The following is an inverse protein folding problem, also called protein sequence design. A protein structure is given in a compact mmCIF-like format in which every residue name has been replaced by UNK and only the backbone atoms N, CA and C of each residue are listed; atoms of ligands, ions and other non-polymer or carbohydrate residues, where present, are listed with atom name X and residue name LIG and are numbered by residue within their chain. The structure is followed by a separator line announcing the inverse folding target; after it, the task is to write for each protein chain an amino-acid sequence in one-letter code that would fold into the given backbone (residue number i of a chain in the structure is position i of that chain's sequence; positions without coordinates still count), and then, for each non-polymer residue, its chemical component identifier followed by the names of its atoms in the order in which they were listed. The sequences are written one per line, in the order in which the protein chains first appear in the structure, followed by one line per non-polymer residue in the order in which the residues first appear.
data_IF_198685928429
#
_entry.id   IF_198685928429
#
_cell.length_a   1.000
_cell.length_b   1.000
_cell.length_c   1.000
_cell.angle_alpha   90.00
_cell.angle_beta   90.00
_cell.angle_gamma   90.00
#
_symmetry.space_group_name_H-M   'P 1'
#
loop_
_entity.id
_entity.type
_entity.pdbx_description
1 polymer ?
#
# COMPACT_ATOMS: atom_id res chain seq x y z
N UNK A 1 -22.33 -49.77 -64.98
CA UNK A 1 -22.81 -48.15 -65.60
C UNK A 1 -23.46 -47.71 -64.23
N UNK A 2 -22.76 -47.13 -63.96
CA UNK A 2 -22.81 -45.51 -63.24
C UNK A 2 -24.29 -45.52 -61.75
N UNK A 3 -23.98 -44.94 -60.50
CA UNK A 3 -24.74 -45.36 -59.67
C UNK A 3 -24.78 -43.47 -59.65
N UNK A 4 -26.28 -43.16 -59.19
CA UNK A 4 -26.26 -41.58 -58.27
C UNK A 4 -27.09 -41.75 -56.86
N UNK A 5 -25.89 -41.03 -56.37
CA UNK A 5 -25.85 -41.28 -54.61
C UNK A 5 -27.38 -39.77 -54.35
N UNK A 6 -27.62 -40.44 -53.67
CA UNK A 6 -28.46 -39.52 -52.21
C UNK A 6 -27.20 -38.70 -51.06
N UNK A 7 -27.04 -37.52 -51.23
CA UNK A 7 -26.03 -37.11 -49.76
C UNK A 7 -26.99 -36.62 -49.23
N UNK A 8 -26.89 -37.60 -47.71
CA UNK A 8 -27.91 -37.06 -46.52
C UNK A 8 -26.24 -36.67 -45.89
N UNK A 9 -26.45 -35.43 -45.35
CA UNK A 9 -25.51 -34.69 -44.44
C UNK A 9 -25.79 -34.66 -43.07
N UNK A 10 -25.01 -35.47 -42.85
CA UNK A 10 -24.88 -35.20 -41.07
C UNK A 10 -24.14 -34.38 -40.85
N UNK A 11 -24.76 -33.18 -40.09
CA UNK A 11 -24.45 -31.88 -39.43
C UNK A 11 -23.75 -32.96 -37.96
N UNK A 12 -22.77 -32.90 -38.05
CA UNK A 12 -21.99 -33.16 -36.26
C UNK A 12 -21.87 -31.77 -35.38
N UNK A 13 -22.98 -31.61 -34.84
CA UNK A 13 -22.83 -31.02 -33.57
C UNK A 13 -21.59 -31.14 -32.50
N UNK A 14 -20.65 -30.81 -33.08
CA UNK A 14 -19.47 -30.56 -31.76
C UNK A 14 -19.70 -29.62 -30.89
N UNK A 15 -20.21 -30.53 -30.14
CA UNK A 15 -19.97 -29.72 -28.90
C UNK A 15 -19.06 -28.71 -28.51
N UNK A 16 -18.61 -27.80 -28.34
CA UNK A 16 -17.63 -27.29 -27.49
C UNK A 16 -18.02 -26.80 -26.57
N UNK A 17 -17.52 -27.66 -25.33
CA UNK A 17 -17.26 -27.27 -23.47
C UNK A 17 -16.94 -26.40 -23.50
N UNK A 18 -17.64 -24.80 -23.90
CA UNK A 18 -16.98 -23.41 -23.69
C UNK A 18 -17.35 -23.61 -22.35
N UNK A 19 -16.06 -24.16 -21.38
CA UNK A 19 -15.61 -23.73 -20.03
C UNK A 19 -15.16 -22.63 -20.25
N UNK A 20 -16.14 -21.40 -20.46
CA UNK A 20 -15.55 -20.00 -19.86
C UNK A 20 -15.04 -19.87 -18.20
N UNK A 21 -13.71 -20.68 -18.07
CA UNK A 21 -12.85 -20.16 -16.87
C UNK A 21 -12.41 -18.91 -17.29
N UNK A 22 -14.13 -17.88 -16.93
CA UNK A 22 -13.69 -16.02 -16.61
C UNK A 22 -12.41 -15.80 -15.36
N UNK A 23 -11.10 -16.45 -15.79
CA UNK A 23 -9.99 -15.68 -15.22
C UNK A 23 -10.14 -14.09 -15.58
N UNK A 24 -9.81 -13.67 -14.54
CA UNK A 24 -9.92 -11.98 -14.63
C UNK A 24 -8.43 -11.97 -15.39
N UNK A 25 -8.54 -11.05 -16.49
CA UNK A 25 -7.57 -10.93 -17.50
C UNK A 25 -6.34 -10.07 -16.80
N UNK A 26 -5.22 -10.57 -17.05
CA UNK A 26 -3.53 -10.18 -16.92
C UNK A 26 -2.99 -9.68 -18.00
N UNK A 27 -2.38 -8.36 -17.08
CA UNK A 27 -1.09 -7.63 -18.35
C UNK A 27 0.28 -8.03 -17.47
N UNK A 28 1.21 -9.28 -17.87
CA UNK A 28 2.21 -9.95 -16.81
C UNK A 28 3.56 -8.24 -17.47
N UNK A 29 3.01 -7.79 -18.38
CA UNK A 29 4.11 -6.71 -18.45
C UNK A 29 4.03 -5.85 -17.43
N UNK A 30 3.20 -5.22 -16.50
CA UNK A 30 2.76 -4.39 -15.32
C UNK A 30 3.94 -5.19 -14.08
N UNK A 31 4.74 -4.47 -13.50
CA UNK A 31 5.36 -4.88 -12.62
C UNK A 31 5.08 -3.82 -11.42
N UNK A 32 5.57 -3.97 -9.93
CA UNK A 32 5.36 -3.50 -8.85
C UNK A 32 6.91 -3.15 -8.86
N UNK A 33 7.32 -2.01 -7.98
CA UNK A 33 8.15 -1.51 -8.26
C UNK A 33 8.73 -1.06 -6.46
N UNK A 34 9.71 -1.71 -5.84
CA UNK A 34 9.87 -1.68 -4.45
C UNK A 34 11.28 -0.76 -3.97
N UNK A 35 10.40 0.48 -3.30
CA UNK A 35 11.08 1.71 -3.37
C UNK A 35 11.85 1.23 -1.33
N UNK A 36 13.40 0.40 -2.00
CA UNK A 36 13.78 0.42 -0.12
C UNK A 36 14.19 2.08 0.54
N UNK A 37 14.55 2.69 -0.11
CA UNK A 37 14.20 4.34 0.43
C UNK A 37 13.47 4.67 1.51
N UNK A 38 12.35 4.26 1.00
CA UNK A 38 10.87 5.01 1.60
C UNK A 38 10.23 3.90 1.94
N UNK A 39 10.57 2.03 2.05
CA UNK A 39 9.99 1.26 2.58
C UNK A 39 8.62 0.89 2.27
N UNK A 40 8.37 1.62 0.96
CA UNK A 40 6.83 1.37 -0.06
C UNK A 40 7.17 0.37 -1.18
N UNK A 41 6.06 -0.02 -1.74
CA UNK A 41 5.80 -0.94 -2.91
C UNK A 41 4.97 -0.17 -4.12
N UNK A 42 5.04 0.69 -4.84
CA UNK A 42 4.64 1.26 -6.04
C UNK A 42 4.11 -0.04 -6.73
N UNK A 43 2.82 0.47 -6.71
CA UNK A 43 1.64 -0.27 -7.59
C UNK A 43 1.39 0.51 -8.55
N UNK A 44 0.73 0.45 -9.97
CA UNK A 44 0.06 0.81 -11.09
C UNK A 44 -0.62 1.59 -10.44
N UNK A 45 -1.62 1.18 -9.81
CA UNK A 45 -2.81 2.22 -9.69
C UNK A 45 -2.64 3.37 -8.66
N UNK A 46 -1.49 3.42 -7.77
CA UNK A 46 -0.80 4.39 -7.21
C UNK A 46 -0.67 5.56 -7.87
N UNK A 47 -0.72 5.43 -9.57
CA UNK A 47 -0.60 6.70 -10.17
C UNK A 47 -1.82 7.56 -10.51
N UNK A 48 -2.95 6.93 -9.62
CA UNK A 48 -4.25 7.64 -9.49
C UNK A 48 -5.18 7.60 -8.16
N UNK A 49 -4.01 7.06 -7.41
CA UNK A 49 -5.08 7.17 -5.67
C UNK A 49 -4.03 8.34 -5.47
N UNK A 50 -4.82 8.81 -3.96
CA UNK A 50 -3.95 9.70 -2.96
C UNK A 50 -2.90 8.51 -2.17
N UNK A 51 -1.96 7.63 -3.03
CA UNK A 51 -0.56 7.22 -2.62
C UNK A 51 -0.09 7.41 -0.76
N UNK A 52 0.43 6.98 -0.23
CA UNK A 52 0.84 7.47 1.20
C UNK A 52 1.80 8.77 0.93
N UNK A 53 2.59 8.60 0.00
CA UNK A 53 3.02 9.82 -0.31
C UNK A 53 2.26 10.93 -0.73
N UNK A 54 1.11 11.10 -1.32
CA UNK A 54 0.52 12.15 -1.53
C UNK A 54 -0.12 12.66 0.22
N UNK A 55 -1.10 11.72 0.54
CA UNK A 55 -1.36 11.78 1.81
C UNK A 55 -0.27 12.91 2.98
N UNK A 56 1.14 12.16 2.93
CA UNK A 56 1.87 12.88 3.48
C UNK A 56 2.32 13.92 3.06
N UNK A 57 2.21 14.37 1.94
CA UNK A 57 2.28 15.64 1.25
C UNK A 57 1.58 16.43 1.78
N UNK A 58 0.35 16.26 1.68
CA UNK A 58 -0.74 17.07 2.20
C UNK A 58 -0.66 17.27 3.65
N UNK A 59 -0.89 16.58 4.46
CA UNK A 59 -0.29 16.20 5.81
C UNK A 59 0.89 17.47 6.06
N UNK A 60 1.94 17.33 5.95
CA UNK A 60 3.16 17.88 6.22
C UNK A 60 2.71 19.67 5.69
N UNK A 61 1.74 19.67 4.25
CA UNK A 61 1.14 21.23 4.11
C UNK A 61 0.13 21.37 5.04
N UNK A 62 -0.37 20.81 5.78
CA UNK A 62 -1.72 21.27 6.82
C UNK A 62 -0.43 21.31 8.34
N UNK A 63 0.70 20.55 8.50
CA UNK A 63 1.07 20.54 9.56
C UNK A 63 1.76 22.26 9.36
N UNK A 64 2.53 22.53 8.55
CA UNK A 64 3.34 23.33 8.37
C UNK A 64 2.40 24.85 8.46
N UNK A 65 1.29 25.31 8.24
CA UNK A 65 0.36 26.13 8.01
C UNK A 65 0.00 25.88 10.05
N UNK A 66 -0.57 24.85 10.57
CA UNK A 66 -0.40 25.02 11.84
C UNK A 66 1.07 25.19 12.39
N UNK A 67 1.96 25.37 12.04
CA UNK A 67 3.31 25.17 12.78
C UNK A 67 3.35 27.17 12.75
N UNK A 68 3.17 27.84 11.79
CA UNK A 68 2.85 29.47 11.71
C UNK A 68 1.93 30.19 12.21
N UNK A 69 0.74 29.39 12.32
CA UNK A 69 -0.32 29.63 13.73
C UNK A 69 0.17 29.42 15.22
N UNK A 70 0.70 28.45 15.34
CA UNK A 70 1.37 28.14 16.52
C UNK A 70 2.21 29.13 16.88
N UNK A 71 3.51 29.75 15.91
CA UNK A 71 4.46 30.23 15.87
C UNK A 71 3.93 31.76 16.30
N UNK A 72 2.78 32.40 15.35
CA UNK A 72 2.06 33.33 15.88
C UNK A 72 2.10 33.46 17.80
N UNK A 73 1.27 32.62 18.28
CA UNK A 73 0.91 32.29 19.51
C UNK A 73 2.25 32.29 20.39
N UNK A 74 3.31 32.28 19.99
CA UNK A 74 4.71 31.83 21.11
C UNK A 74 4.71 30.57 21.02
N UNK A 75 4.28 29.48 20.71
CA UNK A 75 4.08 28.13 20.60
C UNK A 75 4.99 27.56 19.57
N UNK A 76 5.47 26.46 19.96
CA UNK A 76 6.43 25.48 18.66
C UNK A 76 5.17 23.98 18.74
N UNK A 77 5.29 23.82 17.34
CA UNK A 77 4.43 22.59 16.80
C UNK A 77 5.46 21.94 15.74
N UNK A 78 5.70 20.54 15.99
CA UNK A 78 6.29 20.15 14.96
C UNK A 78 6.02 19.30 13.86
N UNK A 79 6.44 19.80 12.71
CA UNK A 79 6.08 19.51 11.44
C UNK A 79 6.70 17.73 11.27
N UNK A 80 6.14 17.20 10.90
CA UNK A 80 6.03 15.60 10.48
C UNK A 80 6.92 15.69 9.35
N UNK A 81 7.88 14.76 8.97
CA UNK A 81 9.18 14.81 7.44
C UNK A 81 8.35 13.74 7.13
N UNK A 82 8.28 14.67 5.17
CA UNK A 82 8.26 13.54 3.82
C UNK A 82 8.91 12.25 4.05
N UNK A 83 10.24 12.39 3.97
CA UNK A 83 11.09 11.62 3.70
C UNK A 83 11.25 10.36 5.00
N UNK A 84 10.08 10.61 5.93
CA UNK A 84 10.22 9.52 6.81
C UNK A 84 9.81 8.18 6.50
N UNK A 85 10.74 7.07 6.81
CA UNK A 85 10.56 5.94 5.86
C UNK A 85 8.83 5.17 6.67
N UNK A 86 8.30 4.36 6.12
CA UNK A 86 6.76 3.70 6.54
C UNK A 86 6.99 2.74 7.05
N UNK A 87 6.19 2.70 8.37
CA UNK A 87 5.46 1.77 9.19
C UNK A 87 4.82 0.78 8.28
N UNK A 88 4.81 0.24 7.32
CA UNK A 88 4.13 -0.67 6.00
C UNK A 88 4.99 -1.70 5.62
N UNK A 89 4.17 -2.72 5.59
CA UNK A 89 5.03 -4.03 5.23
C UNK A 89 3.43 -4.53 4.03
N UNK A 90 3.14 -3.59 3.41
CA UNK A 90 2.54 -4.73 1.96
C UNK A 90 3.02 -5.49 1.80
N UNK A 91 2.27 -6.79 1.88
CA UNK A 91 3.09 -8.40 1.57
C UNK A 91 4.01 -8.84 2.70
N UNK A 92 4.26 -8.13 4.40
CA UNK A 92 5.01 -8.05 5.58
C UNK A 92 5.88 -7.23 4.92
N UNK A 93 6.73 -7.59 6.18
CA UNK A 93 7.94 -7.07 6.05
C UNK A 93 8.92 -7.44 5.10
N UNK A 94 9.88 -6.75 3.91
CA UNK A 94 10.64 -6.57 3.02
C UNK A 94 11.93 -6.01 2.93
N UNK A 95 11.81 -5.27 3.41
CA UNK A 95 13.07 -4.21 3.91
C UNK A 95 13.98 -4.40 5.07
N UNK A 96 15.57 -5.51 4.72
CA UNK A 96 16.00 -5.56 6.04
C UNK A 96 16.67 -4.67 6.55
N UNK A 97 16.92 -3.64 5.87
CA UNK A 97 17.87 -2.30 6.77
C UNK A 97 16.94 -1.50 7.38
N UNK A 98 15.48 -1.42 6.97
CA UNK A 98 14.50 -0.83 7.43
C UNK A 98 14.37 -1.72 9.13
N UNK A 99 13.51 -3.22 8.75
CA UNK A 99 13.53 -4.20 9.73
C UNK A 99 14.65 -3.73 10.72
N UNK A 100 15.92 -3.82 10.87
CA UNK A 100 16.85 -3.89 11.58
C UNK A 100 17.46 -2.50 12.37
N UNK A 101 16.32 -1.67 12.00
CA UNK A 101 16.67 -0.05 11.83
C UNK A 101 15.65 -0.23 13.28
N UNK A 102 14.04 -0.39 12.71
CA UNK A 102 12.66 0.18 13.11
C UNK A 102 12.14 -1.15 13.47
N UNK A 103 12.01 -2.27 13.38
CA UNK A 103 11.70 -3.32 13.90
C UNK A 103 10.28 -3.41 13.02
N UNK A 104 9.24 -3.91 13.79
CA UNK A 104 7.72 -3.62 12.94
C UNK A 104 7.08 -1.95 12.50
N UNK A 105 7.45 -0.67 13.63
CA UNK A 105 6.83 0.00 13.72
C UNK A 105 8.11 1.40 13.79
N UNK A 106 8.14 2.12 13.09
CA UNK A 106 8.84 3.32 13.82
C UNK A 106 7.97 3.77 15.23
N UNK A 107 8.29 3.97 16.44
CA UNK A 107 7.92 5.45 16.74
C UNK A 107 7.99 6.52 16.45
N UNK A 108 6.79 7.31 15.39
CA UNK A 108 6.66 8.72 15.13
C UNK A 108 7.13 9.10 16.09
N UNK A 109 8.77 9.99 16.84
CA UNK A 109 8.60 11.17 17.53
C UNK A 109 7.23 12.02 17.39
N UNK A 110 6.37 12.20 17.93
CA UNK A 110 5.72 13.12 18.32
C UNK A 110 6.74 13.87 19.06
N UNK A 111 6.92 15.21 18.80
CA UNK A 111 7.33 15.83 18.82
C UNK A 111 7.05 16.11 20.62
N UNK A 112 7.66 16.74 21.39
CA UNK A 112 7.88 16.80 23.02
C UNK A 112 5.58 17.07 22.62
N UNK A 113 4.56 16.36 23.68
CA UNK A 113 3.39 16.86 23.49
C UNK A 113 3.36 17.99 23.57
N UNK A 114 2.82 18.71 22.15
CA UNK A 114 1.65 19.97 21.95
C UNK A 114 0.74 20.66 22.80
N UNK A 115 1.23 20.26 23.49
CA UNK A 115 0.33 20.99 25.03
C UNK A 115 0.21 22.75 24.68
N UNK A 116 -0.17 22.75 23.14
CA UNK A 116 -1.26 24.33 23.29
C UNK A 116 -2.40 23.81 24.19
N UNK A 117 -2.68 25.38 24.61
CA UNK A 117 -3.89 25.35 25.22
C UNK A 117 -5.06 25.22 24.12
N UNK A 118 -5.95 24.43 24.51
CA UNK A 118 -6.91 23.92 23.71
C UNK A 118 -7.94 25.37 22.72
N UNK A 119 -7.82 26.13 23.52
CA UNK A 119 -7.94 27.73 22.57
C UNK A 119 -7.18 28.38 21.66
N UNK A 120 -5.80 27.69 21.94
CA UNK A 120 -4.95 28.47 20.37
C UNK A 120 -5.28 26.91 19.85
N UNK A 121 -5.15 25.77 20.09
CA UNK A 121 -5.83 24.89 19.40
C UNK A 121 -6.81 24.81 18.23
N UNK A 122 -7.65 24.95 18.47
CA UNK A 122 -9.38 25.58 18.45
C UNK A 122 -8.78 26.39 17.29
N UNK A 123 -8.40 27.81 17.56
CA UNK A 123 -8.18 28.65 16.45
C UNK A 123 -7.32 28.63 15.45
N UNK A 124 -6.21 28.00 15.87
CA UNK A 124 -5.57 27.64 14.50
C UNK A 124 -6.32 26.22 13.79
N UNK A 125 -6.86 25.73 13.91
CA UNK A 125 -7.49 24.27 12.86
C UNK A 125 -8.46 25.29 12.20
N UNK A 126 -9.39 26.69 12.82
CA UNK A 126 -10.17 26.58 12.07
C UNK A 126 -9.46 27.45 10.81
N UNK A 127 -8.64 28.36 11.51
CA UNK A 127 -7.45 29.06 10.68
C UNK A 127 -6.97 28.37 9.35
N UNK A 128 -6.71 27.49 9.71
CA UNK A 128 -5.53 26.21 8.92
C UNK A 128 -7.16 25.54 7.64
N UNK A 129 -8.11 25.23 8.47
CA UNK A 129 -9.01 24.59 7.72
C UNK A 129 -9.49 25.40 6.52
N UNK A 130 -9.38 26.90 6.80
CA UNK A 130 -9.77 27.52 5.87
C UNK A 130 -9.22 28.04 4.46
N UNK A 131 -7.61 27.95 4.81
CA UNK A 131 -6.55 28.34 4.17
C UNK A 131 -6.16 26.74 3.15
N UNK A 132 -6.99 25.65 3.52
CA UNK A 132 -6.33 24.60 3.39
C UNK A 132 -7.56 23.99 2.33
N UNK A 133 -8.92 24.74 2.25
CA UNK A 133 -10.29 24.16 1.80
C UNK A 133 -9.79 23.50 0.15
N UNK A 134 -8.77 23.89 -0.62
CA UNK A 134 -8.56 24.14 -2.21
C UNK A 134 -7.54 23.11 -1.86
N UNK A 135 -6.96 22.39 -0.94
CA UNK A 135 -6.16 21.33 -0.74
C UNK A 135 -6.55 20.03 -0.16
N UNK A 136 -7.64 20.24 0.66
CA UNK A 136 -8.53 18.70 1.31
C UNK A 136 -9.10 17.91 0.56
N UNK A 137 -8.91 16.49 0.48
CA UNK A 137 -8.99 15.05 0.22
C UNK A 137 -10.44 14.99 -0.24
N UNK A 138 -11.08 15.01 -0.85
CA UNK A 138 -12.62 13.89 -0.87
C UNK A 138 -12.29 12.53 -1.08
N UNK A 139 -12.88 11.86 0.07
CA UNK A 139 -12.80 10.30 0.47
C UNK A 139 -13.61 9.42 -0.82
N UNK A 140 -14.34 10.58 -1.36
CA UNK A 140 -15.06 9.99 -2.49
C UNK A 140 -14.65 9.41 -3.67
N UNK A 141 -13.54 10.32 -3.92
CA UNK A 141 -12.61 10.23 -5.19
C UNK A 141 -11.34 9.05 -5.18
N UNK A 142 -11.31 8.74 -3.55
CA UNK A 142 -10.78 7.55 -3.06
C UNK A 142 -11.72 6.40 -3.36
N UNK A 143 -12.39 6.42 -3.13
CA UNK A 143 -13.55 4.82 -2.93
C UNK A 143 -13.05 4.34 -4.54
N UNK A 144 -12.98 5.16 -5.19
CA UNK A 144 -13.34 4.76 -6.67
C UNK A 144 -12.10 3.44 -7.02
N UNK A 145 -11.03 4.31 -6.86
CA UNK A 145 -9.42 3.84 -6.81
C UNK A 145 -9.23 2.65 -6.09
N UNK A 146 -9.72 2.90 -4.54
CA UNK A 146 -9.54 1.48 -3.69
C UNK A 146 -10.32 0.30 -4.06
N UNK A 147 -11.70 0.70 -4.44
CA UNK A 147 -12.18 -0.64 -5.38
C UNK A 147 -11.21 -1.32 -6.09
N UNK A 148 -11.14 -0.75 -7.31
CA UNK A 148 -10.02 -1.70 -8.18
C UNK A 148 -8.39 -1.96 -7.65
N UNK A 149 -7.84 -1.62 -6.24
CA UNK A 149 -6.68 -1.98 -5.38
C UNK A 149 -7.45 -3.13 -5.23
N UNK A 150 -8.69 -3.33 -4.53
CA UNK A 150 -9.28 -3.82 -3.84
C UNK A 150 -9.75 -5.41 -4.76
N UNK A 151 -10.27 -4.90 -5.87
CA UNK A 151 -10.60 -6.54 -7.16
C UNK A 151 -9.07 -7.32 -7.44
N UNK A 152 -7.97 -5.90 -7.84
CA UNK A 152 -7.16 -6.70 -8.18
C UNK A 152 -6.37 -7.36 -7.22
N UNK A 153 -6.48 -7.09 -5.87
CA UNK A 153 -5.43 -8.15 -4.24
C UNK A 153 -6.44 -9.23 -4.25
N UNK A 154 -7.94 -8.97 -4.91
CA UNK A 154 -9.03 -10.33 -4.43
C UNK A 154 -8.23 -11.16 -6.04
N UNK A 155 -8.18 -11.05 -6.93
CA UNK A 155 -7.69 -12.09 -8.21
C UNK A 155 -6.18 -11.83 -7.77
N UNK A 156 -5.40 -11.39 -7.43
CA UNK A 156 -4.10 -11.64 -6.78
C UNK A 156 -3.98 -13.30 -5.99
N UNK A 157 -4.55 -12.80 -4.63
CA UNK A 157 -4.39 -13.51 -3.68
C UNK A 157 -5.48 -14.47 -3.99
N UNK A 158 -6.00 -15.56 -4.84
CA UNK A 158 -6.93 -16.57 -5.35
C UNK A 158 -6.22 -17.07 -6.04
N UNK A 159 -5.17 -16.81 -6.35
CA UNK A 159 -3.87 -17.48 -7.47
C UNK A 159 -3.03 -18.40 -6.39
N UNK A 160 -2.82 -19.81 -7.26
CA UNK A 160 -1.66 -20.55 -6.75
C UNK A 160 -0.50 -20.38 -7.05
N UNK A 161 -0.16 -19.64 -7.89
CA UNK A 161 1.17 -18.81 -7.61
C UNK A 161 1.14 -17.44 -6.21
N UNK A 162 0.20 -17.19 -6.02
CA UNK A 162 0.36 -16.40 -4.81
C UNK A 162 0.74 -16.64 -3.29
N UNK A 163 -0.06 -18.61 -3.43
CA UNK A 163 -0.35 -19.59 -2.41
C UNK A 163 1.12 -19.87 -2.54
N UNK A 164 1.62 -20.29 -3.74
CA UNK A 164 3.14 -21.05 -3.30
C UNK A 164 3.94 -19.85 -3.20
N UNK A 165 4.20 -18.25 -3.60
CA UNK A 165 4.93 -17.58 -2.89
C UNK A 165 5.03 -17.80 -1.64
N UNK A 166 3.54 -17.64 -0.79
CA UNK A 166 3.74 -17.85 0.43
C UNK A 166 3.93 -18.90 1.60
N UNK A 167 3.90 -20.02 0.54
CA UNK A 167 4.31 -21.15 1.20
C UNK A 167 6.06 -21.56 0.67
N UNK A 168 6.70 -20.42 0.22
CA UNK A 168 8.06 -20.64 -0.10
C UNK A 168 8.41 -19.58 1.51
N UNK A 169 7.91 -18.52 1.29
CA UNK A 169 8.37 -17.48 2.66
C UNK A 169 8.05 -18.26 4.37
N UNK A 170 6.84 -19.32 4.23
CA UNK A 170 6.88 -20.14 5.15
C UNK A 170 7.75 -21.06 5.68
N UNK A 171 8.43 -21.58 4.65
CA UNK A 171 9.29 -22.59 4.78
C UNK A 171 10.66 -21.66 5.36
N UNK A 172 11.12 -20.84 4.78
CA UNK A 172 12.09 -19.94 5.33
C UNK A 172 12.11 -19.67 7.11
N UNK A 173 10.92 -19.04 7.40
CA UNK A 173 10.28 -18.58 8.71
C UNK A 173 10.82 -20.01 9.32
N UNK A 174 10.12 -21.18 9.12
CA UNK A 174 10.45 -22.74 9.84
C UNK A 174 11.95 -23.19 9.76
N UNK A 175 12.53 -23.09 8.64
CA UNK A 175 14.09 -22.69 9.09
C UNK A 175 14.88 -22.09 10.20
N UNK A 176 14.17 -20.89 10.28
CA UNK A 176 14.54 -20.45 11.10
C UNK A 176 14.26 -20.08 12.55
N UNK A 177 13.35 -21.40 12.35
CA UNK A 177 12.53 -21.65 13.69
C UNK A 177 11.48 -20.81 14.50
N UNK A 178 11.33 -20.19 13.57
CA UNK A 178 9.67 -19.36 13.18
C UNK A 178 8.73 -19.86 12.79
N UNK A 179 7.07 -20.10 13.77
CA UNK A 179 6.28 -20.30 13.89
C UNK A 179 5.48 -19.54 12.29
N UNK A 180 5.26 -19.76 11.32
CA UNK A 180 4.45 -19.28 10.22
C UNK A 180 2.83 -19.03 10.76
N UNK A 181 1.96 -17.96 10.37
CA UNK A 181 1.06 -17.48 10.65
C UNK A 181 0.52 -18.07 9.21
N UNK A 182 -0.68 -18.92 8.82
CA UNK A 182 -0.93 -19.34 7.50
C UNK A 182 -2.06 -18.45 7.15
N UNK A 183 -2.77 -18.25 7.55
CA UNK A 183 -3.85 -17.08 7.29
C UNK A 183 -3.85 -16.31 6.10
N UNK A 184 -4.80 -16.30 5.07
CA UNK A 184 -4.92 -15.46 4.14
C UNK A 184 -4.02 -14.06 4.05
N UNK A 185 -4.20 -13.01 5.36
CA UNK A 185 -3.97 -11.72 5.82
C UNK A 185 -3.05 -11.33 6.53
N UNK A 186 -2.10 -12.97 6.87
CA UNK A 186 -0.91 -13.51 8.11
C UNK A 186 0.17 -12.92 7.48
N UNK A 187 0.77 -11.93 7.95
CA UNK A 187 2.36 -11.39 6.92
C UNK A 187 3.37 -11.60 8.32
N UNK A 188 3.23 -12.06 9.28
CA UNK A 188 4.67 -12.33 10.51
C UNK A 188 3.75 -13.91 10.87
N UNK A 189 4.59 -13.72 12.11
CA UNK A 189 5.02 -15.11 12.81
C UNK A 189 3.93 -14.99 13.46
N UNK A 190 3.50 -16.12 14.15
CA UNK A 190 3.33 -16.35 15.71
C UNK A 190 4.07 -15.61 16.92
N UNK A 191 5.49 -15.59 16.85
CA UNK A 191 6.11 -14.75 17.98
C UNK A 191 5.96 -13.29 17.80
N UNK A 192 6.21 -13.19 16.48
CA UNK A 192 6.55 -11.52 16.31
C UNK A 192 4.70 -11.60 16.75
N UNK A 193 3.73 -11.43 16.52
CA UNK A 193 2.14 -11.35 16.85
C UNK A 193 2.46 -11.47 18.23
N UNK A 194 2.57 -12.67 18.85
CA UNK A 194 2.40 -12.53 20.33
C UNK A 194 3.61 -11.43 20.99
N UNK A 195 4.15 -11.19 20.44
CA UNK A 195 5.64 -9.70 21.83
C UNK A 195 4.51 -8.50 20.74
N UNK A 196 3.81 -8.18 20.13
CA UNK A 196 3.41 -7.04 19.39
C UNK A 196 2.32 -6.60 20.41
N UNK A 197 1.21 -8.24 20.84
CA UNK A 197 -0.28 -7.48 22.06
C UNK A 197 0.61 -8.09 23.06
N UNK A 198 2.30 -8.47 23.13
CA UNK A 198 2.25 -8.62 25.24
C UNK A 198 3.25 -7.56 25.56
N UNK A 199 4.17 -6.62 24.23
CA UNK A 199 4.97 -5.87 24.36
C UNK A 199 4.59 -4.39 24.23
N UNK A 200 3.37 -4.04 23.96
CA UNK A 200 3.23 -2.35 23.35
C UNK A 200 3.56 -1.11 24.66
N UNK A 201 4.48 -0.77 24.11
CA UNK A 201 4.89 0.04 24.57
C UNK A 201 6.11 0.22 25.59
N UNK A 202 6.30 -1.38 25.66
CA UNK A 202 7.49 -1.91 26.48
C UNK A 202 9.04 -1.66 25.57
N UNK A 203 9.94 -0.72 26.22
CA UNK A 203 11.02 -0.68 25.38
C UNK A 203 11.94 -1.54 25.49
N UNK A 204 12.17 -2.70 26.05
CA UNK A 204 13.12 -3.92 26.58
C UNK A 204 12.83 -4.80 25.63
N UNK A 205 11.30 -4.67 25.28
CA UNK A 205 11.47 -5.41 24.07
C UNK A 205 11.45 -5.20 22.30
N UNK A 206 12.33 -3.93 22.26
CA UNK A 206 12.73 -3.40 21.36
C UNK A 206 13.81 -4.51 20.22
N UNK A 207 14.63 -4.95 21.28
CA UNK A 207 15.74 -5.86 20.56
C UNK A 207 15.03 -6.85 19.83
N UNK A 208 14.44 -7.39 20.58
CA UNK A 208 13.54 -8.81 19.99
C UNK A 208 12.78 -8.68 19.48
N UNK A 209 11.52 -7.83 19.04
CA UNK A 209 11.25 -6.78 17.69
C UNK A 209 11.70 -6.81 16.31
N UNK A 210 13.29 -6.07 16.75
CA UNK A 210 14.31 -5.99 15.50
C UNK A 210 14.45 -7.02 14.99
N UNK A 211 15.12 -8.13 15.85
CA UNK A 211 15.45 -9.46 15.60
C UNK A 211 14.08 -10.10 14.61
N UNK A 212 13.20 -10.00 15.37
CA UNK A 212 11.75 -10.98 14.64
C UNK A 212 11.84 -10.25 13.02
N UNK A 213 11.33 -8.98 13.19
CA UNK A 213 11.29 -8.44 11.85
C UNK A 213 12.39 -8.79 11.18
N UNK A 214 13.30 -8.35 11.54
CA UNK A 214 14.39 -8.56 10.59
C UNK A 214 14.43 -9.96 10.10
N UNK A 215 14.51 -10.86 10.79
CA UNK A 215 14.22 -12.42 9.56
C UNK A 215 13.17 -12.90 9.71
N UNK A 216 12.38 -11.89 9.43
CA UNK A 216 10.66 -12.17 8.79
C UNK A 216 11.14 -11.06 7.16
N UNK A 217 12.07 -10.34 7.29
CA UNK A 217 12.14 -9.61 6.25
C UNK A 217 13.55 -10.33 5.33
N UNK A 218 14.85 -10.85 5.97
CA UNK A 218 15.73 -11.60 5.30
C UNK A 218 14.62 -12.37 4.98
N UNK A 219 13.77 -13.69 5.59
CA UNK A 219 12.90 -14.79 4.51
C UNK A 219 12.02 -13.58 3.38
N UNK A 220 11.52 -13.05 3.33
CA UNK A 220 10.92 -12.42 2.38
C UNK A 220 11.69 -12.14 1.42
N UNK A 221 12.64 -11.54 1.06
CA UNK A 221 13.96 -11.48 0.33
C UNK A 221 14.67 -12.31 -0.25
N UNK A 222 14.93 -13.85 0.55
CA UNK A 222 15.13 -14.66 -0.01
C UNK A 222 14.47 -15.63 -0.76
N UNK A 223 13.18 -15.49 -0.77
CA UNK A 223 12.50 -15.74 -2.05
C UNK A 223 11.87 -14.82 -3.01
N UNK A 224 12.36 -13.90 -2.87
CA UNK A 224 11.20 -12.04 -3.20
C UNK A 224 9.97 -12.24 -2.95
N UNK A 225 9.44 -12.67 -2.30
CA UNK A 225 8.19 -12.78 -1.66
C UNK A 225 7.22 -11.42 -2.13
N UNK A 226 7.90 -10.06 -1.16
CA UNK A 226 7.02 -8.52 -1.64
C UNK A 226 7.30 -8.68 -3.22
N UNK A 227 8.18 -8.59 -4.23
CA UNK A 227 8.21 -8.33 -5.74
C UNK A 227 7.28 -9.15 -6.04
N UNK A 228 7.73 -10.91 -6.32
CA UNK A 228 6.43 -11.44 -6.66
C UNK A 228 4.99 -11.25 -6.57
N UNK A 229 4.84 -11.01 -5.16
CA UNK A 229 3.21 -11.04 -5.50
C UNK A 229 2.88 -9.50 -5.95
N UNK A 230 3.74 -8.44 -5.67
CA UNK A 230 3.31 -7.35 -6.16
C UNK A 230 3.27 -7.21 -7.88
N UNK A 231 3.94 -8.08 -8.39
CA UNK A 231 3.85 -8.37 -10.07
C UNK A 231 2.63 -9.07 -9.83
N UNK A 232 2.08 -10.43 -9.14
CA UNK A 232 1.22 -10.70 -9.65
C UNK A 232 0.29 -9.64 -9.49
N UNK A 233 -0.61 -8.71 -8.11
CA UNK A 233 -1.48 -7.77 -7.86
C UNK A 233 -1.27 -6.89 -9.30
N UNK A 234 0.10 -6.25 -9.33
CA UNK A 234 0.27 -5.41 -10.07
C UNK A 234 -0.12 -5.53 -12.13
N UNK A 235 -0.16 -7.02 -12.10
CA UNK A 235 -0.84 -7.47 -13.36
C UNK A 235 -1.99 -7.82 -13.84
N UNK A 236 -3.00 -8.02 -12.47
CA UNK A 236 -4.54 -7.32 -12.41
C UNK A 236 -4.76 -6.14 -12.39
N UNK A 237 -4.49 -5.24 -11.49
CA UNK A 237 -4.43 -3.67 -11.92
C UNK A 237 -4.57 -3.06 -13.13
N UNK A 238 -3.39 -3.93 -14.54
CA UNK A 238 -2.96 -2.92 -16.44
C UNK A 238 -4.21 -3.25 -16.38
N UNK A 239 -5.46 -4.25 -16.65
CA UNK A 239 -6.17 -3.93 -17.53
C UNK A 239 -7.48 -3.70 -16.67
N UNK A 240 -7.49 -3.30 -15.69
CA UNK A 240 -8.51 -2.61 -14.76
C UNK A 240 -8.07 -0.82 -15.08
N UNK A 241 -6.97 -0.33 -15.23
CA UNK A 241 -6.73 0.81 -15.98
C UNK A 241 -7.20 0.76 -16.82
N UNK A 242 -6.67 0.00 -17.78
CA UNK A 242 -7.21 0.37 -19.09
C UNK A 242 -8.63 0.37 -19.27
N UNK A 243 -9.35 -0.34 -18.67
CA UNK A 243 -11.00 -0.13 -19.13
C UNK A 243 -11.82 1.45 -18.16
N UNK A 244 -11.30 1.57 -17.37
CA UNK A 244 -11.04 2.69 -16.48
C UNK A 244 -10.17 4.15 -16.69
N UNK A 245 -9.69 4.07 -17.79
CA UNK A 245 -8.60 5.43 -18.19
C UNK A 245 -9.24 6.61 -18.29
N UNK A 246 -10.60 6.74 -18.52
CA UNK A 246 -11.46 8.39 -18.91
C UNK A 246 -11.39 8.61 -17.19
N UNK A 247 -11.98 8.12 -16.47
CA UNK A 247 -11.87 8.38 -14.96
C UNK A 247 -10.81 8.60 -14.21
N UNK A 248 -10.03 7.80 -14.48
CA UNK A 248 -8.59 7.67 -13.46
C UNK A 248 -7.54 8.85 -13.96
N UNK A 249 -8.01 9.23 -15.26
CA UNK A 249 -7.21 10.29 -16.01
C UNK A 249 -7.49 11.67 -15.03
N UNK A 250 -8.93 11.65 -15.20
CA UNK A 250 -9.56 13.15 -14.47
C UNK A 250 -9.20 12.91 -12.60
N UNK A 251 -9.14 11.95 -11.75
CA UNK A 251 -8.90 11.90 -11.04
C UNK A 251 -6.81 11.71 -10.72
N UNK A 252 -6.35 11.79 -11.34
CA UNK A 252 -4.79 11.56 -11.79
C UNK A 252 -5.01 13.13 -11.50
N UNK A 253 -5.38 13.85 -12.50
CA UNK A 253 -5.24 15.62 -12.71
C UNK A 253 -6.05 16.51 -11.44
N UNK A 254 -6.91 15.94 -10.82
CA UNK A 254 -7.58 16.74 -9.87
C UNK A 254 -6.54 16.39 -8.39
N UNK A 255 -5.63 15.24 -8.32
CA UNK A 255 -4.63 14.58 -7.48
C UNK A 255 -3.79 15.93 -7.78
N UNK A 256 -2.73 15.78 -8.68
CA UNK A 256 -1.99 16.62 -9.18
C UNK A 256 -1.95 17.93 -8.67
N UNK A 257 -3.15 18.36 -9.08
CA UNK A 257 -3.82 19.99 -8.50
C UNK A 257 -3.83 19.62 -6.87
N UNK A 258 -4.03 19.11 -6.51
CA UNK A 258 -3.94 19.29 -4.72
C UNK A 258 -2.62 19.04 -4.27
N UNK A 259 -1.84 17.97 -4.87
CA UNK A 259 -0.14 17.99 -4.61
C UNK A 259 0.71 19.43 -4.69
N UNK A 260 0.21 19.91 -6.10
CA UNK A 260 1.24 21.07 -6.07
C UNK A 260 0.87 22.26 -5.45
N UNK A 261 -0.45 22.34 -5.12
CA UNK A 261 -0.76 23.20 -3.83
C UNK A 261 -0.07 23.24 -2.59
N UNK A 262 -0.27 21.97 -2.24
CA UNK A 262 -0.10 21.31 -0.92
C UNK A 262 1.67 21.58 -0.96
N UNK A 263 2.64 21.29 -1.61
CA UNK A 263 3.69 21.85 -2.19
C UNK A 263 4.14 23.27 -2.26
N UNK A 264 3.44 23.75 -2.97
CA UNK A 264 3.73 25.65 -2.83
C UNK A 264 3.22 25.92 -1.40
N UNK A 265 2.57 25.70 -0.27
CA UNK A 265 2.58 25.86 1.01
C UNK A 265 3.65 25.54 1.66
N UNK A 266 4.11 24.14 1.75
CA UNK A 266 5.33 23.45 2.00
C UNK A 266 6.39 24.41 1.77
N UNK A 267 6.51 25.14 0.84
CA UNK A 267 7.95 25.74 -0.36
C UNK A 267 7.63 27.08 0.21
N UNK A 268 6.34 27.70 1.05
CA UNK A 268 5.97 29.46 0.80
C UNK A 268 6.33 29.65 2.66
N UNK A 269 6.10 28.31 2.79
CA UNK A 269 5.77 28.56 4.84
C UNK A 269 6.53 27.93 5.90
N UNK A 270 8.00 27.54 5.17
CA UNK A 270 8.70 27.06 5.72
C UNK A 270 9.95 27.40 6.23
#
# INVERSE_FOLDING_TARGET
MRKALSAVTVFCLLGACVSCSNSAERDTSRKAVLDYSKNYIHLPLDEYAFDELTIRTVSTAWHTLMSECYAHHGQSYAVPSIDTPQPGGLYGNWNVEYAKKYGYSQKESRGPDDSASDDINARCQEEVKTAFSDVELDEKEYRFVGELNSQAYTYASQTDEWKNIRSEWWTCLRERRLTPREGESDWMSEESAHLMTSSQGNEEAKPEEIRLATIEAECNQKVGMAQRLGDIEASYQGPLIEKNQAKLNQLKEEKEKRVAKAREIIATHQ
#
